data_IF_210497172202
#
_entry.id   IF_210497172202
#
_cell.length_a   1.000
_cell.length_b   1.000
_cell.length_c   1.000
_cell.angle_alpha   90.00
_cell.angle_beta   90.00
_cell.angle_gamma   90.00
#
_symmetry.space_group_name_H-M   'P 1'
#
loop_
_entity.id
_entity.type
_entity.pdbx_description
1 polymer ?
#
# COMPACT_ATOMS: atom_id res chain seq x y z
N UNK A 1 15.07 8.97 -2.43
CA UNK A 1 14.68 7.54 -3.65
C UNK A 1 14.29 6.65 -1.74
N UNK A 2 12.76 5.83 -2.76
CA UNK A 2 12.65 4.64 -1.69
C UNK A 2 13.92 3.26 -1.56
N UNK A 3 14.13 2.25 -0.29
CA UNK A 3 15.08 1.97 -0.02
C UNK A 3 14.88 0.65 -0.34
N UNK A 4 13.72 0.10 -1.43
CA UNK A 4 13.37 -1.14 -1.23
C UNK A 4 14.06 -1.86 -2.21
N UNK A 5 14.65 -1.36 -3.43
CA UNK A 5 15.54 -1.96 -4.21
C UNK A 5 16.81 -2.19 -3.74
N UNK A 6 17.51 -1.53 -2.27
CA UNK A 6 18.67 -1.67 -2.13
C UNK A 6 20.01 -0.99 -2.57
N UNK A 7 19.31 0.41 -3.69
CA UNK A 7 19.79 1.13 -4.08
C UNK A 7 19.72 2.61 -3.21
N UNK A 8 19.32 3.04 -2.50
CA UNK A 8 19.01 4.30 -2.11
C UNK A 8 20.08 5.08 -1.54
N UNK A 9 20.29 4.36 -0.87
CA UNK A 9 21.89 5.51 -0.19
C UNK A 9 22.82 5.55 -1.34
N UNK A 10 23.16 4.15 -2.38
CA UNK A 10 24.22 5.34 -2.98
C UNK A 10 23.35 5.99 -3.91
N UNK A 11 21.99 5.80 -4.74
CA UNK A 11 21.28 7.43 -5.46
C UNK A 11 21.57 8.31 -4.73
N UNK A 12 21.34 8.19 -3.03
CA UNK A 12 21.27 9.68 -2.45
C UNK A 12 23.11 10.46 -2.73
N UNK A 13 23.73 9.31 -2.13
CA UNK A 13 25.21 9.67 -2.46
C UNK A 13 25.57 10.49 -3.87
N UNK A 14 25.46 9.69 -5.11
CA UNK A 14 25.62 9.86 -6.27
C UNK A 14 24.97 11.00 -6.46
N UNK A 15 23.37 11.86 -6.23
CA UNK A 15 22.95 13.13 -6.17
C UNK A 15 23.45 14.51 -5.14
N UNK A 16 24.54 13.50 -4.04
CA UNK A 16 24.62 15.20 -3.38
C UNK A 16 26.43 14.91 -3.98
N UNK A 17 27.04 14.26 -4.63
CA UNK A 17 28.00 14.32 -5.39
C UNK A 17 28.00 15.44 -6.79
N UNK A 18 26.43 14.44 -7.42
CA UNK A 18 25.63 15.93 -8.45
C UNK A 18 25.67 17.02 -8.30
N UNK A 19 25.53 17.67 -6.58
CA UNK A 19 25.23 18.74 -6.69
C UNK A 19 24.02 18.75 -6.44
N UNK A 20 23.13 18.15 -5.14
CA UNK A 20 21.98 17.55 -4.68
C UNK A 20 22.21 18.53 -3.19
N UNK A 21 21.38 19.74 -2.78
CA UNK A 21 21.90 20.14 -1.66
C UNK A 21 20.58 19.91 -0.35
N UNK A 22 20.08 18.99 -0.49
CA UNK A 22 18.80 18.51 -0.01
C UNK A 22 18.58 17.11 -0.33
N UNK A 23 18.35 16.38 1.28
CA UNK A 23 17.98 14.81 0.20
C UNK A 23 16.71 14.24 1.37
N UNK A 24 16.07 13.64 0.84
CA UNK A 24 14.94 13.06 2.22
C UNK A 24 15.63 11.39 2.39
N UNK A 25 15.97 11.46 4.15
CA UNK A 25 16.34 10.06 4.90
C UNK A 25 15.33 9.99 5.84
N UNK A 26 14.93 9.03 6.13
CA UNK A 26 14.16 8.54 7.57
C UNK A 26 15.08 7.97 8.67
N UNK A 27 14.66 8.83 10.21
CA UNK A 27 15.11 7.59 11.22
C UNK A 27 15.41 6.38 11.07
N UNK A 28 16.40 5.59 11.78
CA UNK A 28 16.77 4.06 11.56
C UNK A 28 15.52 3.17 12.41
N UNK A 29 14.69 3.82 12.95
CA UNK A 29 13.61 2.97 13.33
C UNK A 29 12.23 3.01 12.34
N UNK A 30 12.62 3.59 11.18
CA UNK A 30 11.31 3.40 10.15
C UNK A 30 11.68 3.49 9.07
N UNK A 31 13.17 3.55 9.01
CA UNK A 31 13.79 3.18 7.50
C UNK A 31 14.08 2.10 6.75
N UNK A 32 14.46 2.23 5.63
CA UNK A 32 14.90 0.80 4.42
C UNK A 32 13.28 0.34 4.41
N UNK A 33 13.28 -0.43 3.63
CA UNK A 33 12.61 -1.29 2.76
C UNK A 33 11.49 -0.38 2.23
N UNK A 34 10.12 -0.39 2.24
CA UNK A 34 9.65 0.79 0.91
C UNK A 34 9.57 2.53 2.24
N UNK A 35 10.13 2.42 2.90
CA UNK A 35 10.76 3.66 3.53
C UNK A 35 12.02 4.67 2.44
N UNK A 36 12.44 5.18 3.28
CA UNK A 36 13.80 6.17 3.00
C UNK A 36 15.09 5.86 3.40
N UNK A 37 16.16 5.73 3.52
CA UNK A 37 17.44 5.17 3.49
C UNK A 37 17.62 5.78 5.05
N UNK A 38 17.98 5.18 5.83
CA UNK A 38 18.53 5.78 7.35
C UNK A 38 19.17 6.84 7.55
N UNK A 39 18.66 8.36 7.47
CA UNK A 39 19.15 9.37 7.98
C UNK A 39 20.86 9.37 8.71
N UNK A 40 21.36 8.59 10.12
CA UNK A 40 22.44 8.10 10.66
C UNK A 40 23.59 7.99 10.31
N UNK A 41 23.50 6.72 9.06
CA UNK A 41 23.85 5.89 8.11
C UNK A 41 24.53 7.18 7.16
N UNK A 42 23.60 7.82 6.45
CA UNK A 42 23.85 8.82 5.80
C UNK A 42 24.68 9.79 5.71
N UNK A 43 24.46 10.46 6.96
CA UNK A 43 25.35 11.68 8.17
C UNK A 43 26.73 11.08 7.54
N UNK A 44 26.99 9.67 8.59
CA UNK A 44 28.12 9.47 8.33
C UNK A 44 28.71 9.01 7.22
N UNK A 45 28.22 8.90 6.41
CA UNK A 45 28.60 8.45 4.88
C UNK A 45 28.89 9.70 4.25
N UNK A 46 28.31 11.07 4.21
CA UNK A 46 28.60 12.01 3.90
C UNK A 46 29.85 13.03 4.84
N UNK A 47 29.97 12.98 6.05
CA UNK A 47 30.90 13.38 6.94
C UNK A 47 32.22 13.00 6.44
N UNK A 48 32.63 11.86 6.45
CA UNK A 48 33.62 10.85 5.75
C UNK A 48 33.78 11.30 4.52
N UNK A 49 32.83 11.73 3.69
CA UNK A 49 33.61 12.60 2.33
C UNK A 49 33.72 13.39 2.08
N UNK A 50 33.68 14.05 3.33
CA UNK A 50 33.84 15.90 3.60
C UNK A 50 33.10 16.84 3.63
N UNK A 51 31.38 16.26 3.47
CA UNK A 51 30.42 17.19 3.84
C UNK A 51 29.82 17.71 4.92
N UNK A 52 29.04 18.67 4.89
CA UNK A 52 28.73 18.99 6.95
C UNK A 52 27.50 18.73 6.44
N UNK A 53 26.68 18.11 7.50
CA UNK A 53 25.67 18.52 8.21
C UNK A 53 25.23 19.56 9.52
N UNK A 54 24.25 19.76 9.59
CA UNK A 54 24.03 20.51 11.26
C UNK A 54 23.05 19.13 12.44
N UNK A 55 23.32 18.02 11.87
CA UNK A 55 22.42 17.05 12.46
C UNK A 55 23.41 16.11 13.37
N UNK A 56 22.65 16.08 14.77
CA UNK A 56 23.44 15.68 15.79
C UNK A 56 23.38 14.54 16.33
N UNK A 57 24.24 13.09 16.55
CA UNK A 57 23.79 11.85 15.96
C UNK A 57 23.44 11.49 17.43
N UNK A 58 23.64 11.94 18.68
CA UNK A 58 23.52 11.55 19.71
C UNK A 58 22.23 12.08 19.88
N UNK A 59 21.70 13.33 19.32
CA UNK A 59 20.29 13.81 19.73
C UNK A 59 19.09 12.83 18.20
N UNK A 60 19.83 12.26 17.49
CA UNK A 60 19.21 11.17 16.90
C UNK A 60 19.08 10.14 17.59
N UNK A 61 20.22 9.40 18.29
CA UNK A 61 20.09 7.88 19.02
C UNK A 61 18.83 8.20 20.19
N UNK A 62 18.96 9.42 20.72
CA UNK A 62 17.36 9.71 21.74
C UNK A 62 16.21 9.40 21.37
N UNK A 63 16.03 10.05 19.87
CA UNK A 63 14.80 9.85 19.11
C UNK A 63 14.74 8.94 18.74
N UNK A 64 15.70 7.59 18.43
CA UNK A 64 15.77 6.52 17.70
C UNK A 64 15.17 5.24 18.30
N UNK A 65 15.39 5.39 19.97
CA UNK A 65 14.99 4.82 20.89
C UNK A 65 13.61 5.09 21.33
N UNK A 66 13.12 6.39 21.45
CA UNK A 66 11.65 6.82 21.74
C UNK A 66 10.89 5.91 20.95
N UNK A 67 11.31 5.99 19.26
CA UNK A 67 10.37 5.92 17.76
C UNK A 67 10.22 4.88 17.89
N UNK A 68 11.57 3.44 18.37
CA UNK A 68 11.75 2.03 18.77
C UNK A 68 10.35 1.60 19.21
N UNK A 69 10.34 1.86 20.32
CA UNK A 69 8.94 1.47 21.11
C UNK A 69 7.56 2.17 20.62
N UNK A 70 7.33 3.60 19.98
CA UNK A 70 6.43 4.01 19.04
C UNK A 70 5.91 3.23 18.19
N UNK A 71 7.14 2.31 17.31
CA UNK A 71 7.05 1.66 16.15
C UNK A 71 6.10 0.46 16.78
N UNK A 72 6.39 -0.55 17.37
CA UNK A 72 6.11 -1.55 18.07
C UNK A 72 4.25 -1.27 18.45
N UNK A 73 4.23 -0.09 18.72
CA UNK A 73 2.57 0.05 18.83
C UNK A 73 2.25 0.17 17.75
N UNK A 74 2.53 0.34 16.45
CA UNK A 74 1.80 -0.05 14.94
C UNK A 74 2.21 -0.81 14.39
N UNK A 75 2.51 -2.09 14.89
CA UNK A 75 2.94 -3.42 14.00
C UNK A 75 1.57 -3.84 12.91
N UNK A 76 0.71 -3.55 13.62
CA UNK A 76 -0.45 -4.37 13.43
C UNK A 76 -1.00 -3.29 11.44
N UNK A 77 -0.34 -2.44 11.79
CA UNK A 77 -0.24 -1.21 10.40
C UNK A 77 1.09 -1.86 9.78
N UNK A 78 1.45 -2.47 9.66
CA UNK A 78 3.08 -2.45 8.90
C UNK A 78 2.84 -3.36 8.05
N UNK A 79 3.63 -3.09 6.77
CA UNK A 79 3.28 -3.96 5.38
C UNK A 79 4.55 -5.03 5.76
N UNK A 80 3.78 -6.18 5.20
CA UNK A 80 4.81 -7.86 4.77
C UNK A 80 5.84 -7.64 4.13
N UNK A 81 6.13 -6.32 3.43
CA UNK A 81 6.91 -6.05 2.65
C UNK A 81 8.07 -5.10 3.45
N UNK A 82 8.40 -5.53 4.73
CA UNK A 82 9.50 -5.03 5.59
C UNK A 82 10.85 -4.77 5.10
N UNK A 83 11.37 -6.05 4.17
CA UNK A 83 12.35 -5.94 3.51
C UNK A 83 12.83 -5.09 2.39
N UNK A 84 14.30 -5.57 1.66
CA UNK A 84 14.72 -5.46 0.52
C UNK A 84 13.66 -6.28 -0.58
N UNK A 85 13.46 -5.69 -1.57
CA UNK A 85 13.02 -6.67 -2.82
C UNK A 85 13.46 -5.89 -4.13
N UNK A 86 14.53 -6.86 -4.21
CA UNK A 86 15.15 -6.27 -5.84
C UNK A 86 14.62 -6.67 -6.84
N UNK A 87 13.27 -7.06 -6.56
CA UNK A 87 12.37 -7.60 -8.23
C UNK A 87 11.66 -6.20 -8.48
N UNK A 88 11.30 -5.02 -7.49
CA UNK A 88 11.28 -3.84 -8.28
C UNK A 88 12.47 -3.28 -9.41
N UNK A 89 13.41 -3.96 -9.43
CA UNK A 89 14.23 -3.39 -10.30
C UNK A 89 14.05 -3.96 -11.86
N UNK A 90 12.82 -5.15 -11.95
CA UNK A 90 12.86 -5.98 -12.58
C UNK A 90 11.44 -5.43 -13.15
N UNK A 91 10.30 -5.41 -12.43
CA UNK A 91 8.97 -4.77 -12.64
C UNK A 91 9.01 -3.07 -12.34
N UNK A 92 9.79 -2.66 -12.17
CA UNK A 92 9.87 -1.29 -12.17
C UNK A 92 8.14 -0.52 -10.82
N UNK A 93 8.42 -1.55 -10.27
CA UNK A 93 6.98 -0.99 -9.35
C UNK A 93 8.01 -0.27 -8.03
N UNK A 94 7.84 1.07 -7.32
CA UNK A 94 8.08 1.62 -6.52
C UNK A 94 7.75 0.95 -5.05
N UNK A 95 8.50 0.59 -4.08
CA UNK A 95 8.53 0.37 -2.45
C UNK A 95 6.99 0.51 -1.51
N UNK A 96 6.56 2.43 -2.21
CA UNK A 96 5.35 2.60 -1.33
C UNK A 96 4.56 1.96 -2.30
N UNK A 97 4.43 1.98 -3.23
CA UNK A 97 3.22 1.21 -4.43
C UNK A 97 2.93 -0.10 -3.95
N UNK A 98 3.85 -0.99 -3.62
CA UNK A 98 3.96 -2.63 -3.12
C UNK A 98 3.14 -2.57 -1.90
N UNK A 99 3.41 -1.59 -1.27
CA UNK A 99 2.54 -1.54 0.31
C UNK A 99 1.41 -1.48 0.24
N UNK A 100 0.75 -0.12 -0.57
CA UNK A 100 -0.51 -0.21 -1.51
C UNK A 100 -1.29 -1.05 -1.79
N UNK A 101 -0.63 -1.43 -2.29
CA UNK A 101 -1.24 -2.96 -3.57
C UNK A 101 -1.70 -3.96 -2.55
N UNK A 102 -0.53 -4.02 -1.72
CA UNK A 102 -0.36 -5.24 -0.60
C UNK A 102 -2.18 -5.51 0.20
N UNK A 103 -2.08 -3.64 0.82
CA UNK A 103 -3.07 -3.13 1.98
C UNK A 103 -4.46 -3.66 1.03
N UNK A 104 -4.75 -3.02 -0.67
CA UNK A 104 -5.78 -3.10 -1.30
C UNK A 104 -6.14 -4.58 -1.34
N UNK A 105 -5.06 -5.47 -1.60
CA UNK A 105 -5.52 -7.12 -1.99
C UNK A 105 -5.75 -7.78 -0.36
N UNK A 106 -5.42 -7.14 0.65
CA UNK A 106 -5.50 -7.78 1.61
C UNK A 106 -6.61 -7.55 2.24
N UNK A 107 -7.33 -6.43 2.15
CA UNK A 107 -8.53 -5.78 2.70
C UNK A 107 -9.75 -7.00 1.54
N UNK A 108 -9.12 -6.93 0.15
CA UNK A 108 -10.01 -7.65 -0.92
C UNK A 108 -9.81 -9.55 -0.47
N UNK A 109 -9.35 -9.98 0.56
CA UNK A 109 -8.76 -11.45 0.21
C UNK A 109 -8.47 -12.00 -0.84
N UNK A 110 -6.98 -10.93 -1.30
CA UNK A 110 -6.45 -11.17 -2.79
C UNK A 110 -5.01 -11.28 -2.91
N UNK A 111 -4.56 -11.43 -1.63
CA UNK A 111 -3.02 -10.91 -1.34
C UNK A 111 -2.09 -11.75 -2.01
N UNK A 112 -2.81 -13.23 -2.23
CA UNK A 112 -2.54 -14.55 -2.90
C UNK A 112 -2.08 -14.28 -5.00
N UNK A 113 -2.86 -13.12 -5.22
CA UNK A 113 -2.94 -12.60 -6.67
C UNK A 113 -1.86 -11.43 -6.95
N UNK A 114 -1.01 -11.13 -5.88
CA UNK A 114 0.30 -10.22 -5.81
C UNK A 114 1.01 -10.11 -6.83
N UNK A 115 1.74 -11.24 -7.08
CA UNK A 115 2.54 -11.61 -8.25
C UNK A 115 1.78 -11.46 -9.87
N UNK A 116 1.04 -11.86 -10.16
CA UNK A 116 -0.61 -11.39 -11.33
C UNK A 116 -0.40 -10.15 -11.38
N UNK A 117 -0.33 -9.55 -10.64
CA UNK A 117 -0.64 -7.38 -10.31
C UNK A 117 0.37 -7.13 -10.59
N UNK A 118 1.51 -7.61 -9.58
CA UNK A 118 3.25 -6.98 -10.16
C UNK A 118 3.56 -7.36 -11.74
N UNK A 119 3.25 -8.11 -12.41
CA UNK A 119 3.01 -8.86 -13.71
C UNK A 119 2.38 -8.25 -14.74
N UNK A 120 1.14 -7.60 -14.21
CA UNK A 120 0.22 -7.04 -14.99
C UNK A 120 0.92 -5.21 -15.06
N UNK A 121 1.23 -4.67 -13.90
CA UNK A 121 1.49 -3.31 -13.62
C UNK A 121 2.73 -2.76 -15.14
N UNK A 122 3.54 -3.68 -15.43
CA UNK A 122 3.84 -3.48 -16.52
C UNK A 122 3.62 -2.93 -18.23
N UNK A 123 2.51 -3.80 -18.35
CA UNK A 123 1.85 -4.09 -19.61
C UNK A 123 0.50 -2.90 -19.33
N UNK A 124 -0.20 -2.29 -17.95
CA UNK A 124 -0.99 -1.13 -17.89
C UNK A 124 -0.08 0.17 -18.14
N UNK A 125 1.02 -0.30 -17.45
CA UNK A 125 2.05 0.98 -18.06
C UNK A 125 1.98 1.39 -19.22
N UNK A 126 2.71 0.24 -19.89
CA UNK A 126 2.87 0.37 -21.73
C UNK A 126 1.54 1.07 -22.17
N UNK A 127 0.32 0.53 -22.15
CA UNK A 127 -0.79 1.12 -22.44
C UNK A 127 -1.20 2.41 -22.35
N UNK A 128 -1.07 3.14 -21.00
CA UNK A 128 -0.83 4.41 -20.61
C UNK A 128 0.11 4.94 -21.21
N UNK A 129 1.21 4.60 -22.13
CA UNK A 129 2.56 5.30 -22.51
C UNK A 129 3.46 5.65 -22.02
N UNK A 130 3.25 5.16 -20.86
CA UNK A 130 5.25 4.97 -19.88
C UNK A 130 5.13 5.95 -19.15
N UNK A 131 3.66 6.20 -18.20
CA UNK A 131 3.89 7.39 -17.23
C UNK A 131 5.17 7.02 -16.06
N UNK A 132 5.48 7.99 -15.76
CA UNK A 132 6.35 7.79 -15.12
C UNK A 132 5.40 7.22 -13.13
N UNK A 133 6.15 6.09 -12.54
CA UNK A 133 5.41 5.64 -11.36
C UNK A 133 6.02 6.46 -10.47
N UNK A 134 5.27 7.56 -10.58
CA UNK A 134 5.19 8.10 -8.74
C UNK A 134 3.72 8.43 -8.42
N UNK A 135 3.31 9.17 -7.25
CA UNK A 135 1.92 9.76 -7.52
C UNK A 135 1.91 10.98 -8.03
N UNK A 136 0.64 11.32 -8.41
CA UNK A 136 -0.29 9.69 -8.31
C UNK A 136 -0.73 8.86 -9.63
N UNK A 137 0.31 8.66 -10.48
CA UNK A 137 0.39 8.31 -11.53
C UNK A 137 0.47 6.71 -11.44
N UNK A 138 1.88 6.01 -10.74
CA UNK A 138 1.40 5.27 -9.77
C UNK A 138 0.37 4.02 -9.38
N UNK A 139 -0.81 4.86 -8.53
CA UNK A 139 -1.83 4.67 -8.29
C UNK A 139 -2.44 4.65 -9.21
N UNK A 140 -2.73 5.15 -9.91
CA UNK A 140 -3.49 5.27 -11.54
C UNK A 140 -3.48 3.90 -11.82
N UNK A 141 -1.91 3.20 -12.43
CA UNK A 141 -1.44 2.19 -12.74
C UNK A 141 -1.93 0.66 -12.03
N UNK A 142 -1.39 0.94 -10.84
CA UNK A 142 -1.57 -0.14 -9.85
C UNK A 142 -3.23 -0.68 -9.78
N UNK A 143 -4.17 0.42 -9.31
CA UNK A 143 -5.27 0.15 -9.17
C UNK A 143 -5.93 -0.38 -10.89
N UNK A 144 -5.29 0.04 -11.60
CA UNK A 144 -5.98 -0.83 -12.86
C UNK A 144 -5.44 -2.18 -12.97
N UNK A 145 -4.15 -2.19 -12.40
CA UNK A 145 -4.11 -3.64 -12.81
C UNK A 145 -4.53 -4.58 -11.94
N UNK A 146 -4.67 -4.24 -10.72
CA UNK A 146 -5.09 -4.34 -9.69
C UNK A 146 -6.63 -5.35 -10.37
N UNK A 147 -7.58 -4.21 -10.77
CA UNK A 147 -9.09 -4.15 -11.18
C UNK A 147 -8.69 -5.17 -12.45
N UNK A 148 -7.95 -5.45 -13.42
CA UNK A 148 -8.08 -6.19 -14.78
C UNK A 148 -7.61 -8.20 -14.07
N UNK A 149 -6.53 -7.72 -12.99
CA UNK A 149 -6.21 -9.04 -12.42
C UNK A 149 -7.97 -9.82 -11.32
N UNK A 150 -8.33 -9.24 -11.20
CA UNK A 150 -9.74 -9.56 -10.08
C UNK A 150 -10.61 -9.48 -11.18
N UNK A 151 -11.01 -9.15 -12.38
CA UNK A 151 -12.30 -9.35 -12.94
C UNK A 151 -11.83 -10.70 -14.09
N UNK A 152 -10.52 -10.85 -14.07
CA UNK A 152 -9.87 -11.79 -15.05
C UNK A 152 -9.96 -11.01 -16.45
N UNK A 153 -9.80 -10.00 -17.03
CA UNK A 153 -10.18 -9.61 -18.41
C UNK A 153 -9.97 -8.36 -18.37
N UNK A 154 -8.67 -8.18 -19.09
CA UNK A 154 -7.97 -6.64 -19.15
C UNK A 154 -8.93 -5.31 -19.56
N UNK A 155 -9.24 -4.58 -18.75
CA UNK A 155 -9.90 -3.40 -19.12
C UNK A 155 -11.40 -3.59 -19.37
N UNK A 156 -11.93 -4.71 -18.43
CA UNK A 156 -12.89 -5.06 -18.81
C UNK A 156 -13.77 -3.81 -17.66
N UNK A 157 -13.14 -3.76 -16.58
CA UNK A 157 -13.65 -2.15 -15.88
C UNK A 157 -12.17 -1.19 -16.38
N UNK A 158 -12.58 0.29 -16.21
CA UNK A 158 -11.98 0.75 -16.33
C UNK A 158 -12.43 2.47 -15.34
N UNK A 159 -11.46 2.41 -14.70
CA UNK A 159 -11.04 3.38 -13.19
C UNK A 159 -11.80 4.73 -13.48
N UNK A 160 -12.24 5.98 -12.87
CA UNK A 160 -12.00 7.33 -13.57
C UNK A 160 -10.68 7.43 -13.52
N UNK A 161 -10.15 7.21 -12.76
CA UNK A 161 -8.50 7.85 -12.89
C UNK A 161 -7.89 7.75 -14.40
N UNK A 162 -7.74 6.54 -15.04
CA UNK A 162 -7.96 6.06 -16.28
C UNK A 162 -8.40 6.75 -17.30
N UNK A 163 -9.69 7.21 -17.14
CA UNK A 163 -10.52 7.84 -18.02
C UNK A 163 -10.10 9.66 -17.96
N UNK A 164 -9.60 10.21 -16.51
CA UNK A 164 -9.27 10.90 -16.85
C UNK A 164 -7.49 11.07 -17.04
N UNK A 165 -6.91 10.22 -17.23
CA UNK A 165 -5.47 10.06 -17.67
C UNK A 165 -5.81 10.20 -18.90
N UNK A 166 -6.34 10.07 -19.86
CA UNK A 166 -6.61 10.03 -21.19
C UNK A 166 -7.13 11.04 -21.78
N UNK A 167 -7.80 11.44 -21.12
CA UNK A 167 -8.82 12.77 -20.97
C UNK A 167 -7.80 14.31 -21.08
N UNK A 168 -6.08 13.56 -20.33
CA UNK A 168 -5.45 14.74 -20.24
C UNK A 168 -5.01 15.64 -18.68
N UNK A 169 -6.24 14.96 -18.27
CA UNK A 169 -6.26 15.95 -16.69
C UNK A 169 -5.15 15.38 -16.37
N UNK A 170 -4.11 14.57 -16.44
CA UNK A 170 -2.48 14.81 -15.53
C UNK A 170 -1.65 15.02 -16.66
N UNK A 171 -1.72 15.82 -17.76
CA UNK A 171 -0.65 16.26 -18.51
C UNK A 171 -0.90 15.00 -19.80
N UNK A 172 0.64 15.10 -20.39
CA UNK A 172 0.90 14.07 -22.11
C UNK A 172 1.13 13.35 -21.54
N UNK A 173 1.02 12.40 -21.93
CA UNK A 173 2.07 10.90 -21.94
C UNK A 173 2.99 10.98 -22.11
N UNK A 174 4.18 10.61 -21.72
CA UNK A 174 5.43 10.40 -22.45
C UNK A 174 5.79 9.84 -23.59
N UNK A 175 5.19 8.38 -23.88
CA UNK A 175 5.23 7.36 -24.76
C UNK A 175 3.28 7.55 -25.53
N UNK A 176 3.91 6.86 -26.22
CA UNK A 176 3.02 6.21 -27.34
C UNK A 176 1.44 5.38 -26.45
N UNK A 177 0.06 6.34 -26.50
CA UNK A 177 -0.64 5.22 -25.52
C UNK A 177 -1.32 4.20 -26.83
N UNK A 178 -1.82 3.10 -26.24
CA UNK A 178 -2.81 2.29 -26.56
C UNK A 178 -3.95 2.74 -27.14
N UNK A 179 -3.91 3.07 -28.46
CA UNK A 179 -5.63 4.10 -28.96
C UNK A 179 -6.57 3.10 -28.69
N UNK A 180 -6.78 1.87 -28.95
CA UNK A 180 -7.86 1.07 -28.41
C UNK A 180 -8.15 1.24 -27.30
N UNK A 181 -7.72 0.66 -25.95
CA UNK A 181 -7.77 1.09 -24.79
C UNK A 181 -8.44 2.52 -24.57
N UNK A 182 -7.51 3.88 -24.87
CA UNK A 182 -7.82 5.17 -24.94
C UNK A 182 -9.52 5.07 -25.59
N UNK A 183 -9.89 4.51 -26.42
CA UNK A 183 -11.06 4.67 -27.29
C UNK A 183 -12.38 3.67 -26.02
N UNK A 184 -11.72 2.77 -25.95
CA UNK A 184 -13.03 1.81 -24.93
C UNK A 184 -13.09 2.48 -23.44
N UNK A 185 -11.74 3.58 -23.42
CA UNK A 185 -11.69 4.30 -21.87
C UNK A 185 -13.09 5.45 -22.14
N UNK A 186 -12.81 6.29 -23.10
CA UNK A 186 -13.26 7.78 -22.79
C UNK A 186 -13.92 8.10 -24.28
N UNK A 187 -14.53 6.95 -25.49
CA UNK A 187 -15.18 7.22 -26.29
C UNK A 187 -14.89 7.99 -27.44
N UNK A 188 -15.78 8.61 -27.76
CA UNK A 188 -15.60 9.91 -28.58
C UNK A 188 -15.31 11.18 -28.14
N UNK A 189 -14.88 11.36 -26.81
CA UNK A 189 -14.52 12.44 -26.51
C UNK A 189 -12.72 12.54 -26.35
N UNK A 190 -12.66 14.36 -26.40
CA UNK A 190 -11.25 14.52 -26.91
C UNK A 190 -10.77 14.81 -25.93
N UNK A 191 -9.44 14.66 -25.63
CA UNK A 191 -8.57 15.24 -24.45
C UNK A 191 -7.90 16.32 -24.67
N UNK A 192 -7.99 16.87 -23.40
CA UNK A 192 -7.79 18.54 -23.37
C UNK A 192 -6.06 18.65 -23.88
N UNK A 193 -5.77 19.93 -23.90
CA UNK A 193 -4.50 20.24 -24.56
C UNK A 193 -3.31 21.43 -23.89
N UNK A 194 -4.69 22.03 -23.19
CA UNK A 194 -3.93 23.05 -22.63
C UNK A 194 -3.54 22.64 -21.19
N UNK A 195 -2.87 23.44 -20.39
CA UNK A 195 -2.89 22.72 -18.76
C UNK A 195 -3.54 22.68 -18.23
N UNK A 196 -3.93 21.33 -17.46
CA UNK A 196 -4.89 21.27 -16.48
C UNK A 196 -5.10 22.08 -15.28
N UNK A 197 -4.40 22.62 -15.02
CA UNK A 197 -4.95 23.79 -13.71
C UNK A 197 -5.54 24.96 -14.34
N UNK A 198 -5.46 25.16 -15.62
CA UNK A 198 -6.12 26.12 -16.33
C UNK A 198 -7.59 26.09 -16.48
N UNK A 199 -8.21 25.07 -16.12
CA UNK A 199 -9.60 24.51 -16.63
C UNK A 199 -10.04 24.60 -14.73
N UNK A 200 -9.35 24.88 -14.10
CA UNK A 200 -9.86 24.56 -12.33
C UNK A 200 -10.49 25.74 -11.91
N UNK A 201 -11.25 26.02 -11.20
CA UNK A 201 -12.44 27.04 -10.91
C UNK A 201 -11.66 27.62 -8.93
N UNK A 202 -11.44 28.59 -8.44
CA UNK A 202 -11.12 28.75 -7.20
C UNK A 202 -12.36 28.18 -6.50
N UNK A 203 -12.15 27.34 -5.13
CA UNK A 203 -13.45 26.32 -4.64
C UNK A 203 -13.39 26.87 -3.18
N UNK A 204 -11.99 27.51 -2.85
CA UNK A 204 -12.25 28.03 -1.22
C UNK A 204 -13.48 28.67 -0.68
N UNK A 205 -14.22 29.33 -1.75
CA UNK A 205 -15.30 29.95 -0.78
C UNK A 205 -16.23 29.10 -0.88
N UNK A 206 -16.85 28.27 -1.82
CA UNK A 206 -17.64 27.45 -1.86
C UNK A 206 -16.97 26.32 -0.53
N UNK A 207 -15.84 25.78 -0.44
CA UNK A 207 -16.12 25.04 0.52
C UNK A 207 -15.81 25.14 2.06
N UNK A 208 -15.65 26.65 1.76
CA UNK A 208 -15.90 27.64 3.75
C UNK A 208 -17.83 27.43 3.50
N UNK A 209 -18.22 27.80 2.62
CA UNK A 209 -19.86 27.10 2.74
C UNK A 209 -20.02 25.77 3.15
N UNK A 210 -19.92 25.42 2.22
CA UNK A 210 -20.08 23.61 2.75
C UNK A 210 -19.55 23.18 4.10
N UNK A 211 -18.38 23.25 4.60
CA UNK A 211 -17.92 23.29 5.66
C UNK A 211 -18.64 23.81 7.35
N UNK A 212 -19.08 24.73 6.74
CA UNK A 212 -19.19 25.44 7.97
C UNK A 212 -20.00 25.51 9.20
N UNK A 213 -20.70 23.90 8.43
CA UNK A 213 -21.41 23.40 9.84
C UNK A 213 -20.57 22.51 10.99
N UNK A 214 -19.36 21.90 10.58
CA UNK A 214 -18.63 21.29 11.34
C UNK A 214 -17.08 21.70 11.17
N UNK A 215 -16.76 22.73 10.16
CA UNK A 215 -15.18 23.44 10.25
C UNK A 215 -15.34 24.40 11.46
N UNK A 216 -14.35 24.23 11.99
CA UNK A 216 -13.93 25.51 13.79
C UNK A 216 -12.74 26.54 12.51
N UNK A 217 -11.98 26.05 11.75
CA UNK A 217 -10.87 26.90 11.35
C UNK A 217 -10.90 26.30 9.85
N UNK A 218 -9.57 27.17 9.53
CA UNK A 218 -9.33 27.10 8.39
C UNK A 218 -8.61 25.84 7.86
N UNK A 219 -7.81 24.99 8.95
CA UNK A 219 -7.45 23.78 8.62
C UNK A 219 -8.41 22.77 8.62
N UNK A 220 -9.30 23.47 9.21
CA UNK A 220 -10.72 21.91 9.01
C UNK A 220 -11.33 21.96 7.47
N UNK A 221 -11.17 23.15 7.09
CA UNK A 221 -11.83 23.71 5.78
C UNK A 221 -10.64 22.86 4.46
N UNK A 222 -9.26 23.28 5.08
CA UNK A 222 -8.48 22.47 4.13
C UNK A 222 -8.61 20.70 4.12
N UNK A 223 -8.42 20.29 5.36
CA UNK A 223 -8.95 18.73 5.67
C UNK A 223 -10.54 18.73 4.81
N UNK A 224 -11.39 19.18 4.84
CA UNK A 224 -12.13 18.57 3.90
C UNK A 224 -12.08 19.13 2.64
N UNK A 225 -11.52 19.75 2.56
CA UNK A 225 -11.07 20.19 0.77
C UNK A 225 -10.32 19.25 0.18
N UNK A 226 -9.49 18.40 0.79
CA UNK A 226 -8.52 17.32 0.37
C UNK A 226 -9.49 15.75 0.54
N UNK A 227 -9.82 15.85 1.84
CA UNK A 227 -10.68 14.64 1.88
C UNK A 227 -12.43 14.52 2.39
N UNK A 228 -12.90 15.19 1.52
CA UNK A 228 -13.97 15.77 1.59
C UNK A 228 -15.01 14.31 2.42
N UNK A 229 -15.10 13.30 2.48
CA UNK A 229 -15.89 12.00 2.53
C UNK A 229 -15.56 11.53 4.03
N UNK A 230 -14.43 11.68 4.27
CA UNK A 230 -13.55 11.12 5.57
C UNK A 230 -13.17 12.26 6.58
N UNK A 231 -12.89 13.69 6.24
CA UNK A 231 -13.01 14.57 7.02
C UNK A 231 -13.97 14.84 7.49
N UNK A 232 -15.65 14.70 6.69
CA UNK A 232 -16.85 15.34 7.36
C UNK A 232 -17.19 14.45 8.23
N UNK A 233 -16.65 13.48 8.89
CA UNK A 233 -17.19 11.97 9.16
C UNK A 233 -16.18 11.88 10.95
N UNK A 234 -15.28 12.43 10.41
CA UNK A 234 -13.79 12.64 11.30
C UNK A 234 -14.20 13.95 12.42
N UNK A 235 -14.53 14.85 11.40
CA UNK A 235 -14.77 16.44 12.12
C UNK A 235 -16.18 16.80 12.64
N UNK A 236 -16.94 15.81 12.22
CA UNK A 236 -18.54 15.90 13.43
C UNK A 236 -18.17 15.08 14.83
N UNK A 237 -17.76 13.52 14.64
CA UNK A 237 -16.94 12.89 15.78
C UNK A 237 -16.09 13.74 16.76
N UNK A 238 -15.04 14.66 16.22
CA UNK A 238 -13.95 15.24 17.08
C UNK A 238 -15.12 16.49 17.81
N UNK A 239 -15.95 17.05 17.03
CA UNK A 239 -16.54 18.16 17.46
C UNK A 239 -18.09 17.74 18.51
N UNK A 240 -17.92 16.19 18.23
CA UNK A 240 -19.40 15.69 19.23
C UNK A 240 -18.64 14.73 20.47
N UNK A 241 -17.55 15.04 20.47
CA UNK A 241 -16.55 14.09 21.36
C UNK A 241 -16.61 12.83 21.27
N UNK A 242 -16.85 12.47 20.61
CA UNK A 242 -17.65 10.83 20.13
C UNK A 242 -16.29 10.14 19.07
N UNK A 243 -15.16 11.06 18.46
CA UNK A 243 -14.24 10.70 18.52
C UNK A 243 -13.43 9.69 19.33
N UNK A 244 -13.62 8.31 18.82
CA UNK A 244 -12.16 7.42 19.71
C UNK A 244 -11.25 7.18 19.15
N UNK A 245 -9.47 7.22 19.30
CA UNK A 245 -8.20 6.73 18.31
C UNK A 245 -8.94 5.24 18.34
N UNK A 246 -8.24 4.87 17.02
CA UNK A 246 -7.70 3.18 16.69
C UNK A 246 -7.17 2.65 18.39
N UNK A 247 -8.00 1.57 18.87
CA UNK A 247 -7.37 0.58 19.39
C UNK A 247 -5.85 -0.12 19.17
N UNK A 248 -4.79 0.62 19.69
CA UNK A 248 -3.14 0.13 19.29
C UNK A 248 -3.04 -1.02 20.47
N UNK A 249 -3.57 -2.57 19.72
CA UNK A 249 -3.00 -3.98 20.00
C UNK A 249 -1.63 -4.32 20.24
N UNK A 250 -1.17 -4.20 21.40
CA UNK A 250 -0.02 -5.25 22.14
C UNK A 250 0.55 -6.49 21.73
N UNK A 251 1.13 -6.08 21.01
CA UNK A 251 1.56 -7.24 20.10
C UNK A 251 1.49 -9.20 20.88
N UNK A 252 1.72 -8.64 21.37
CA UNK A 252 2.10 -10.27 22.30
C UNK A 252 0.48 -10.49 23.22
N UNK A 253 -0.05 -9.92 23.22
CA UNK A 253 -1.80 -9.79 23.86
C UNK A 253 -2.19 -10.09 22.42
N UNK A 254 -1.71 -9.75 21.65
CA UNK A 254 -2.40 -10.28 20.21
C UNK A 254 -2.45 -11.50 19.58
N UNK A 255 -1.08 -11.71 19.66
CA UNK A 255 -0.66 -13.06 20.27
C UNK A 255 -1.40 -13.96 20.56
N UNK A 256 -1.34 -13.69 21.56
CA UNK A 256 -2.02 -14.42 22.82
C UNK A 256 -3.49 -14.91 22.43
N UNK A 257 -4.54 -13.53 21.82
CA UNK A 257 -5.57 -14.04 21.39
C UNK A 257 -5.91 -14.91 20.41
N UNK A 258 -4.58 -14.30 19.70
CA UNK A 258 -4.66 -15.51 18.47
C UNK A 258 -3.97 -16.51 18.06
N UNK A 259 -4.03 -16.90 19.47
CA UNK A 259 -3.44 -18.80 20.34
C UNK A 259 -4.64 -19.35 19.94
N UNK A 260 -6.02 -18.77 19.03
CA UNK A 260 -7.09 -19.67 18.48
C UNK A 260 -6.33 -20.93 18.31
N UNK A 261 -6.34 -22.45 19.13
CA UNK A 261 -5.54 -23.29 18.60
C UNK A 261 -5.80 -23.95 17.09
N UNK A 262 -5.03 -23.79 16.29
CA UNK A 262 -5.22 -24.28 15.26
C UNK A 262 -5.28 -25.87 15.35
N UNK A 263 -6.07 -26.89 14.66
CA UNK A 263 -6.02 -28.44 15.52
C UNK A 263 -4.99 -29.08 14.64
N UNK A 264 -3.93 -29.63 15.30
CA UNK A 264 -3.12 -29.96 14.68
C UNK A 264 -2.99 -31.46 14.04
N UNK A 265 -4.21 -31.88 14.24
CA UNK A 265 -4.86 -33.35 13.45
C UNK A 265 -6.82 -33.32 13.68
N UNK A 266 -6.86 -33.47 12.24
CA UNK A 266 -8.50 -33.27 11.74
C UNK A 266 -8.76 -34.27 10.86
N UNK A 267 -10.09 -34.26 10.85
CA UNK A 267 -10.28 -35.42 9.52
C UNK A 267 -11.04 -34.52 8.67
N UNK A 268 -10.88 -35.26 7.45
CA UNK A 268 -11.06 -34.86 6.35
C UNK A 268 -12.02 -36.21 5.62
N UNK A 269 -13.24 -35.69 5.29
CA UNK A 269 -14.67 -36.78 4.89
C UNK A 269 -14.56 -36.12 3.28
N UNK A 270 -14.08 -37.51 1.92
CA UNK A 270 -14.19 -36.79 0.76
C UNK A 270 -14.73 -38.16 0.34
N UNK A 271 -15.87 -38.15 -0.31
CA UNK A 271 -16.59 -38.97 -1.06
C UNK A 271 -16.90 -40.39 -0.22
N UNK A 272 -17.01 -39.72 0.78
CA UNK A 272 -17.22 -41.08 2.10
C UNK A 272 -16.28 -41.60 2.57
N UNK A 273 -14.70 -41.38 2.23
CA UNK A 273 -13.59 -41.74 2.99
C UNK A 273 -13.29 -41.01 3.96
N UNK A 274 -12.59 -41.22 4.94
CA UNK A 274 -12.04 -39.85 6.29
C UNK A 274 -10.67 -40.48 6.24
N UNK A 275 -10.11 -39.10 5.90
CA UNK A 275 -8.64 -39.22 5.69
C UNK A 275 -8.30 -38.04 6.97
N UNK A 276 -7.15 -38.97 8.15
CA UNK A 276 -6.65 -38.36 8.97
C UNK A 276 -5.63 -37.56 8.70
N UNK A 277 -5.69 -35.81 9.15
CA UNK A 277 -4.47 -35.06 8.62
C UNK A 277 -4.39 -34.74 10.32
N UNK A 278 -2.84 -34.18 9.90
CA UNK A 278 -1.81 -34.04 10.47
C UNK A 278 -0.89 -32.79 10.34
N UNK A 279 -1.01 -31.95 10.71
CA UNK A 279 -0.77 -30.61 10.62
C UNK A 279 0.97 -30.43 11.22
N UNK A 280 2.11 -30.35 10.33
CA UNK A 280 3.35 -30.54 11.03
C UNK A 280 3.83 -29.37 10.63
N UNK A 281 3.56 -28.00 10.79
CA UNK A 281 3.55 -27.03 10.63
C UNK A 281 3.03 -25.65 11.12
N UNK A 282 3.42 -24.36 12.12
CA UNK A 282 2.76 -23.33 12.39
C UNK A 282 1.75 -22.87 11.36
N UNK A 283 0.70 -22.53 11.22
CA UNK A 283 -0.34 -21.89 10.57
C UNK A 283 -0.99 -21.46 11.47
N UNK A 284 -1.57 -20.16 11.31
CA UNK A 284 -2.25 -18.89 12.41
C UNK A 284 -3.92 -20.08 12.00
N UNK A 285 -4.60 -20.12 13.18
CA UNK A 285 -5.94 -20.57 12.94
C UNK A 285 -6.76 -19.29 12.75
N UNK A 286 -7.64 -19.74 11.88
CA UNK A 286 -9.05 -19.24 11.86
C UNK A 286 -10.38 -20.13 12.13
N UNK A 287 -11.70 -19.18 12.74
CA UNK A 287 -12.57 -18.85 12.94
C UNK A 287 -12.97 -20.86 12.51
N UNK A 288 -13.92 -21.55 14.00
CA UNK A 288 -14.78 -22.71 14.03
C UNK A 288 -15.67 -22.67 12.76
N UNK A 289 -15.90 -23.68 11.44
CA UNK A 289 -16.61 -23.73 10.36
C UNK A 289 -16.18 -23.85 9.39
N UNK A 290 -15.31 -23.22 8.97
CA UNK A 290 -15.21 -22.65 7.10
C UNK A 290 -14.99 -23.40 6.72
N UNK A 291 -16.04 -23.97 5.13
CA UNK A 291 -15.90 -24.84 4.08
C UNK A 291 -14.88 -24.80 3.51
N UNK A 292 -13.69 -25.35 3.49
CA UNK A 292 -12.57 -25.74 2.64
C UNK A 292 -12.90 -26.17 1.34
N UNK A 293 -12.29 -25.43 0.29
CA UNK A 293 -12.50 -25.91 -1.27
C UNK A 293 -11.13 -26.38 -1.08
N UNK A 294 -10.96 -27.88 -1.85
CA UNK A 294 -10.01 -28.45 -2.29
C UNK A 294 -9.60 -29.12 -3.38
N UNK A 295 -8.51 -29.11 -4.22
CA UNK A 295 -8.69 -29.34 -6.01
C UNK A 295 -8.24 -31.09 -5.74
N UNK A 296 -9.07 -31.64 -6.28
CA UNK A 296 -8.40 -32.90 -6.08
C UNK A 296 -8.54 -33.83 -7.79
N UNK A 297 -7.62 -33.94 -8.41
CA UNK A 297 -7.98 -34.48 -9.80
C UNK A 297 -7.67 -33.01 -10.53
N UNK A 298 -7.90 -31.78 -10.51
CA UNK A 298 -8.24 -30.42 -11.40
C UNK A 298 -9.79 -30.31 -10.65
N UNK A 299 -10.31 -30.79 -9.99
CA UNK A 299 -11.90 -30.83 -9.99
C UNK A 299 -11.86 -30.33 -8.47
N UNK A 300 -12.60 -29.07 -8.23
CA UNK A 300 -12.66 -28.25 -6.98
C UNK A 300 -13.99 -29.20 -5.88
N UNK A 301 -13.46 -29.41 -4.85
CA UNK A 301 -14.52 -30.15 -3.87
C UNK A 301 -14.84 -29.49 -2.63
N UNK A 302 -15.81 -29.29 -2.23
CA UNK A 302 -15.71 -28.68 -1.09
C UNK A 302 -15.84 -29.93 0.67
N UNK A 303 -14.71 -29.63 1.35
CA UNK A 303 -14.73 -30.30 2.29
C UNK A 303 -15.17 -29.40 3.28
N UNK A 304 -16.04 -30.71 4.53
CA UNK A 304 -16.24 -30.46 5.93
C UNK A 304 -14.71 -31.12 6.80
N UNK A 305 -14.58 -29.70 7.49
CA UNK A 305 -13.42 -30.17 8.55
C UNK A 305 -14.01 -30.02 9.85
N UNK A 306 -13.68 -31.12 10.56
CA UNK A 306 -14.15 -31.11 11.95
C UNK A 306 -12.83 -31.35 12.45
N UNK A 307 -12.94 -31.10 13.43
CA UNK A 307 -11.93 -30.97 14.59
C UNK A 307 -12.17 -31.67 15.94
N UNK A 308 -10.80 -32.92 16.12
CA UNK A 308 -11.46 -33.96 16.54
C UNK A 308 -10.85 -33.11 18.59
N UNK A 309 -9.37 -32.77 18.62
CA UNK A 309 -8.47 -32.03 19.55
C UNK A 309 -7.87 -30.88 19.50
N UNK A 310 -8.08 -29.95 20.35
CA UNK A 310 -7.74 -29.20 20.64
C UNK A 310 -6.16 -29.30 21.42
N UNK A 311 -4.74 -28.98 20.68
CA UNK A 311 -3.82 -29.17 21.63
C UNK A 311 -3.07 -28.02 21.47
N UNK A 312 -2.86 -27.42 22.56
CA UNK A 312 -1.80 -26.12 23.07
C UNK A 312 -0.13 -27.10 22.78
N UNK A 313 -0.33 -25.82 21.68
CA UNK A 313 1.69 -25.37 20.47
C UNK A 313 2.32 -24.86 22.05
N UNK A 314 2.79 -25.26 22.90
CA UNK A 314 4.23 -24.27 23.57
C UNK A 314 4.72 -23.74 22.81
#
# INVERSE_FOLDING_TARGET
SHATSGLASLNLIAAVEGGATIIDTCNSSFSEGASHPTTESIIVALEDMGYQTDIDLTAMDEITQYLKEVRKKYWQFESEFTGLDPRVLVNQVPGGMISNLSSQLKEQSALHRMDEVLDEIPKVRKDLGYPPLVTPTSQIVGTQAALNVMTGERYKSITTEVKNYFLGQYGKAPGKINTDIEKKAIGDQKPITNRPADNLKPEVSNLKVKSESFAKNEEDMLTYAMFPDIATIFLQERNAGTLTPEEMLDKEEAMKQGDHFAPSEFNITLHGETYHIKLTGSGSAGETERPFYVSVDGISEEVLVETLDEVLIK
#
